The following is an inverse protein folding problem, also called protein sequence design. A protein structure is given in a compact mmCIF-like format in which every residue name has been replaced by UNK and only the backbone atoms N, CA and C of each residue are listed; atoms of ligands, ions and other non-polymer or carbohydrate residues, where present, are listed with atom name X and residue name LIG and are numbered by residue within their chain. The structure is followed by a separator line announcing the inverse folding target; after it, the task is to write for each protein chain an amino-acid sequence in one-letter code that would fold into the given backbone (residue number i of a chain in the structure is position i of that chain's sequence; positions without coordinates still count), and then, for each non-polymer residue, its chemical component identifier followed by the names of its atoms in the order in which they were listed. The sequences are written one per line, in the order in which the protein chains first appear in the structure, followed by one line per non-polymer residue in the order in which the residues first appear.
data_IF_854486753962
#
_entry.id   IF_854486753962
#
_cell.length_a   1.000
_cell.length_b   1.000
_cell.length_c   1.000
_cell.angle_alpha   90.00
_cell.angle_beta   90.00
_cell.angle_gamma   90.00
#
_symmetry.space_group_name_H-M   'P 1'
#
loop_
_entity.id
_entity.type
_entity.pdbx_description
1 polymer ?
#
# COMPACT_ATOMS: atom_id res chain seq x y z
N UNK A 1 29.95 -8.42 -78.43
CA UNK A 1 28.89 -7.68 -79.26
C UNK A 1 28.81 -6.48 -78.37
N UNK A 2 29.54 -5.35 -78.59
CA UNK A 2 29.11 -4.07 -77.60
C UNK A 2 28.18 -3.43 -77.88
N UNK A 3 27.32 -2.59 -77.24
CA UNK A 3 26.72 -1.49 -77.45
C UNK A 3 26.47 -0.80 -75.58
N UNK A 4 27.70 -0.03 -74.88
CA UNK A 4 27.27 1.22 -74.10
C UNK A 4 26.52 2.20 -74.84
N UNK A 5 25.44 2.87 -74.07
CA UNK A 5 25.30 4.01 -73.89
C UNK A 5 24.91 4.75 -73.01
N UNK A 6 25.62 5.95 -72.66
CA UNK A 6 25.94 6.66 -72.11
C UNK A 6 24.97 7.89 -72.24
N UNK A 7 24.52 8.28 -71.30
CA UNK A 7 23.46 9.33 -71.62
C UNK A 7 23.49 10.42 -70.13
N UNK A 8 24.33 12.05 -70.61
CA UNK A 8 24.49 12.54 -70.06
C UNK A 8 23.29 13.55 -68.93
N UNK A 9 23.93 13.56 -67.67
CA UNK A 9 23.43 14.91 -66.88
C UNK A 9 23.04 16.01 -67.16
N UNK A 10 22.37 17.46 -66.90
CA UNK A 10 22.82 18.65 -66.49
C UNK A 10 21.60 19.13 -65.12
N UNK A 11 22.57 19.40 -63.85
CA UNK A 11 22.03 19.75 -63.19
C UNK A 11 20.94 20.48 -63.30
N UNK A 12 19.76 20.41 -62.17
CA UNK A 12 18.81 21.32 -62.05
C UNK A 12 18.91 21.65 -60.71
N UNK A 13 19.78 22.52 -59.93
CA UNK A 13 20.15 22.94 -58.53
C UNK A 13 19.13 24.14 -58.18
N UNK A 14 19.45 24.37 -56.79
CA UNK A 14 18.35 25.17 -56.36
C UNK A 14 16.90 25.00 -56.03
N UNK A 15 16.66 24.62 -54.32
CA UNK A 15 15.46 24.50 -53.48
C UNK A 15 15.81 24.20 -52.23
N UNK A 16 16.87 25.46 -51.73
CA UNK A 16 17.21 25.13 -50.47
C UNK A 16 16.21 25.47 -49.10
N UNK A 17 15.43 24.42 -48.50
CA UNK A 17 14.59 24.62 -47.51
C UNK A 17 15.20 24.50 -46.05
N UNK A 18 15.96 24.87 -45.60
CA UNK A 18 16.46 24.33 -44.05
C UNK A 18 14.95 24.71 -42.91
N UNK A 19 14.26 23.99 -43.08
CA UNK A 19 13.57 23.30 -41.55
C UNK A 19 14.35 22.92 -40.29
N UNK A 20 14.98 23.95 -39.92
CA UNK A 20 15.82 23.66 -38.73
C UNK A 20 14.25 23.46 -37.61
N UNK A 21 13.88 22.34 -37.47
CA UNK A 21 13.03 21.91 -36.36
C UNK A 21 13.73 20.97 -35.31
N UNK A 22 14.49 22.16 -34.77
CA UNK A 22 14.29 21.45 -33.77
C UNK A 22 14.10 21.20 -32.76
N UNK A 23 13.52 19.93 -32.70
CA UNK A 23 11.84 20.03 -31.42
C UNK A 23 12.87 19.54 -30.09
N UNK A 24 12.99 20.18 -29.00
CA UNK A 24 13.39 20.21 -27.64
C UNK A 24 11.83 19.55 -27.59
N UNK A 25 12.10 18.31 -27.47
CA UNK A 25 11.03 17.65 -26.75
C UNK A 25 11.37 18.16 -25.53
N UNK A 26 11.15 19.21 -24.70
CA UNK A 26 10.67 19.38 -23.07
C UNK A 26 11.00 17.98 -22.81
N UNK A 27 11.98 17.47 -22.09
CA UNK A 27 11.10 16.61 -20.62
C UNK A 27 10.80 17.19 -20.02
N UNK A 28 9.06 17.29 -20.17
CA UNK A 28 8.59 17.40 -19.21
C UNK A 28 8.68 16.86 -17.90
N UNK A 29 8.93 17.27 -16.90
CA UNK A 29 9.48 16.10 -15.54
C UNK A 29 7.72 15.71 -15.17
N UNK A 30 8.03 14.29 -15.41
CA UNK A 30 7.29 13.39 -15.11
C UNK A 30 6.75 13.76 -13.64
N UNK A 31 5.78 14.37 -12.99
CA UNK A 31 5.17 14.15 -11.71
C UNK A 31 5.00 12.91 -11.51
N UNK A 32 6.03 12.22 -10.49
CA UNK A 32 5.91 11.41 -9.76
C UNK A 32 5.07 11.44 -8.80
N UNK A 33 3.38 11.55 -9.17
CA UNK A 33 2.78 11.49 -8.38
C UNK A 33 2.47 10.82 -7.27
N UNK A 34 2.78 11.25 -5.99
CA UNK A 34 3.35 10.85 -4.59
C UNK A 34 2.25 9.84 -4.06
N UNK A 35 2.87 8.16 -4.52
CA UNK A 35 1.91 7.26 -4.56
C UNK A 35 1.15 6.84 -2.97
N UNK A 36 0.12 7.26 -2.59
CA UNK A 36 -0.15 7.10 -0.88
C UNK A 36 0.00 5.95 -1.10
N UNK A 37 -0.10 5.23 0.16
CA UNK A 37 -0.55 3.64 0.71
C UNK A 37 -2.13 3.95 1.05
N UNK A 38 -2.59 2.92 0.53
CA UNK A 38 -4.62 2.61 0.94
C UNK A 38 -4.45 1.44 1.65
N UNK A 39 -5.57 1.39 2.34
CA UNK A 39 -5.89 0.05 3.32
C UNK A 39 -6.89 -0.88 1.89
N UNK A 40 -6.85 -1.77 2.38
CA UNK A 40 -8.31 -3.06 1.35
C UNK A 40 -9.64 -2.33 1.92
N UNK A 41 -10.69 -1.64 1.12
CA UNK A 41 -11.86 -1.67 1.29
C UNK A 41 -12.04 -2.82 2.21
N UNK A 42 -12.42 -3.92 2.06
CA UNK A 42 -12.77 -4.85 3.02
C UNK A 42 -12.12 -5.25 4.26
N UNK A 43 -11.38 -3.88 4.83
CA UNK A 43 -10.97 -3.94 6.60
C UNK A 43 -11.54 -2.96 6.90
N UNK A 44 -11.74 -1.92 5.97
CA UNK A 44 -12.47 -0.64 6.84
C UNK A 44 -13.26 -0.65 7.83
N UNK A 45 -13.49 0.19 8.51
CA UNK A 45 -14.50 0.23 9.51
C UNK A 45 -13.74 0.36 11.01
N UNK A 46 -14.45 0.44 11.86
CA UNK A 46 -14.25 0.71 13.46
C UNK A 46 -14.49 -0.76 13.79
N UNK A 47 -13.41 -1.51 14.50
CA UNK A 47 -13.60 -2.60 15.13
C UNK A 47 -12.91 -3.01 16.69
N UNK A 48 -13.92 -3.50 17.18
CA UNK A 48 -12.95 -4.10 18.96
C UNK A 48 -13.16 -5.51 19.29
N UNK A 49 -12.62 -5.65 19.74
CA UNK A 49 -12.45 -7.15 20.28
C UNK A 49 -13.73 -7.15 21.97
N UNK A 50 -13.94 -8.06 22.04
CA UNK A 50 -14.67 -8.46 23.64
C UNK A 50 -13.50 -7.77 24.72
N UNK A 51 -13.92 -7.96 25.70
CA UNK A 51 -13.23 -7.49 26.87
C UNK A 51 -12.95 -9.30 27.19
N UNK A 52 -11.43 -9.20 27.47
CA UNK A 52 -11.34 -10.84 28.11
C UNK A 52 -11.05 -10.53 29.52
N UNK A 53 -11.30 -11.62 30.26
CA UNK A 53 -10.89 -11.69 32.08
C UNK A 53 -10.26 -10.96 32.65
N UNK A 54 -9.20 -10.48 32.13
CA UNK A 54 -8.12 -9.39 32.71
C UNK A 54 -8.73 -8.10 32.23
N UNK A 55 -9.92 -7.85 31.60
CA UNK A 55 -10.69 -6.29 31.44
C UNK A 55 -10.28 -5.86 29.79
N UNK A 56 -9.27 -6.38 29.61
CA UNK A 56 -8.37 -5.92 28.10
C UNK A 56 -9.30 -5.94 26.67
N UNK A 57 -8.92 -5.14 26.43
CA UNK A 57 -9.97 -5.11 24.90
C UNK A 57 -8.63 -4.51 24.20
N UNK A 58 -8.92 -4.42 22.71
CA UNK A 58 -8.28 -3.78 21.48
C UNK A 58 -9.49 -3.50 20.66
N UNK A 59 -9.26 -1.97 20.19
CA UNK A 59 -9.68 -1.28 19.32
C UNK A 59 -9.07 -1.32 18.16
N UNK A 60 -9.60 -1.27 16.77
CA UNK A 60 -9.26 -0.79 15.54
C UNK A 60 -9.81 0.23 15.26
N UNK A 61 -9.51 1.19 14.18
CA UNK A 61 -9.90 1.77 13.71
C UNK A 61 -9.21 2.07 11.86
N UNK A 62 -9.52 1.66 10.84
CA UNK A 62 -8.93 1.46 9.64
C UNK A 62 -10.13 2.26 8.38
N UNK A 63 -9.10 3.42 7.57
CA UNK A 63 -9.99 4.62 6.87
C UNK A 63 -9.25 4.06 5.90
N UNK A 64 -9.29 4.35 4.65
CA UNK A 64 -8.16 4.55 3.13
C UNK A 64 -7.09 4.89 3.35
N UNK A 65 -7.01 5.88 3.92
CA UNK A 65 -5.28 6.10 4.04
C UNK A 65 -4.86 6.04 5.82
N UNK A 66 -5.54 5.45 6.23
CA UNK A 66 -4.89 5.77 8.06
C UNK A 66 -5.43 4.30 8.64
N UNK A 67 -4.38 4.03 9.93
CA UNK A 67 -4.71 2.63 10.45
C UNK A 67 -4.25 3.19 11.97
N UNK A 68 -5.58 3.24 12.86
CA UNK A 68 -5.35 3.59 14.29
C UNK A 68 -5.73 2.33 15.29
N UNK A 69 -4.78 2.34 16.55
CA UNK A 69 -5.15 0.89 17.13
C UNK A 69 -5.16 1.72 18.73
N UNK A 70 -5.85 1.50 19.52
CA UNK A 70 -5.96 1.49 21.32
C UNK A 70 -5.96 0.58 22.00
N UNK A 71 -5.58 0.30 22.90
CA UNK A 71 -5.77 -0.54 23.87
C UNK A 71 -6.51 -0.13 25.09
N UNK A 72 -7.37 -0.88 25.41
CA UNK A 72 -8.14 -0.21 26.84
C UNK A 72 -8.45 -1.62 27.89
N UNK A 73 -7.94 -1.26 28.97
CA UNK A 73 -8.05 -2.20 30.51
C UNK A 73 -9.49 -1.02 30.90
N UNK A 74 -10.43 -2.14 31.43
CA UNK A 74 -11.49 -1.86 32.45
C UNK A 74 -12.24 -0.68 31.39
N UNK A 75 -12.16 -0.89 30.30
CA UNK A 75 -12.89 0.24 29.95
C UNK A 75 -12.26 1.31 29.29
N UNK A 76 -11.31 1.76 30.22
CA UNK A 76 -10.38 2.93 29.99
C UNK A 76 -9.21 3.05 29.09
N UNK A 77 -8.46 3.98 28.48
CA UNK A 77 -7.64 3.29 27.35
C UNK A 77 -6.12 3.63 28.60
N UNK A 78 -5.63 2.61 27.59
CA UNK A 78 -3.73 2.21 28.22
C UNK A 78 -3.09 2.35 27.40
N UNK A 79 -1.79 2.80 27.72
CA UNK A 79 -1.00 3.00 26.68
C UNK A 79 -1.35 4.41 26.05
N UNK A 80 -0.06 4.71 24.82
CA UNK A 80 -0.42 5.66 23.57
C UNK A 80 -1.29 5.06 22.81
N UNK A 81 -2.31 5.35 22.29
CA UNK A 81 -2.58 5.51 21.11
C UNK A 81 -1.80 5.52 19.80
N UNK A 82 -1.72 3.99 18.42
CA UNK A 82 -0.99 4.46 17.65
C UNK A 82 -1.88 4.64 16.20
N UNK A 83 -0.91 5.18 15.47
CA UNK A 83 -1.92 5.96 14.26
C UNK A 83 -0.69 6.23 12.91
N UNK A 84 -1.55 5.26 12.03
CA UNK A 84 -0.45 5.01 10.99
C UNK A 84 -0.80 5.82 10.02
N UNK A 85 -0.02 6.42 8.79
CA UNK A 85 -1.16 7.42 7.53
C UNK A 85 -0.23 6.97 6.84
N UNK A 86 -1.07 6.07 5.33
CA UNK A 86 -0.45 6.51 4.29
C UNK A 86 -0.13 6.61 3.39
N UNK A 87 -0.69 8.84 4.29
CA UNK A 87 0.06 9.79 3.46
C UNK A 87 0.99 10.42 3.67
N UNK A 88 2.08 10.21 5.24
CA UNK A 88 3.13 10.59 5.47
C UNK A 88 4.10 9.40 5.37
N UNK A 89 4.85 10.28 5.03
CA UNK A 89 6.58 9.55 4.86
C UNK A 89 7.06 9.14 6.01
N UNK A 90 7.84 8.25 6.15
CA UNK A 90 8.67 8.05 7.57
C UNK A 90 9.85 8.79 7.38
N UNK A 91 9.96 9.54 8.41
CA UNK A 91 11.30 10.67 8.54
C UNK A 91 13.06 9.88 8.31
N UNK A 92 12.85 8.45 8.55
CA UNK A 92 14.29 7.61 8.90
C UNK A 92 14.06 6.61 7.79
N UNK A 93 13.36 6.47 6.85
CA UNK A 93 13.40 4.97 5.88
C UNK A 93 12.65 5.58 4.68
N UNK A 94 12.80 4.94 3.25
CA UNK A 94 12.06 4.91 2.57
C UNK A 94 10.78 4.11 2.73
N UNK A 95 9.79 5.31 2.15
CA UNK A 95 8.56 4.40 2.53
C UNK A 95 7.42 5.92 3.13
N UNK A 96 6.29 5.19 3.01
CA UNK A 96 5.22 5.70 4.08
C UNK A 96 5.17 4.93 5.24
N UNK A 97 4.38 5.87 6.19
CA UNK A 97 4.61 5.40 7.71
C UNK A 97 3.44 4.45 7.90
N UNK A 98 2.34 4.02 6.87
CA UNK A 98 1.12 2.75 6.91
C UNK A 98 1.75 2.01 5.86
N UNK A 99 2.10 0.63 6.54
CA UNK A 99 2.08 -0.19 5.31
C UNK A 99 1.37 -1.06 5.50
N UNK A 100 0.75 -1.82 4.12
CA UNK A 100 -0.31 -2.30 3.56
C UNK A 100 0.04 -3.56 2.49
N UNK A 101 0.25 -4.84 2.76
CA UNK A 101 0.76 -6.07 1.97
C UNK A 101 -0.38 -6.67 0.98
N UNK A 102 -0.08 -7.07 -0.30
CA UNK A 102 -0.95 -7.82 -0.71
C UNK A 102 -1.53 -8.48 -0.16
N UNK A 103 -2.76 -9.35 -0.67
CA UNK A 103 -3.62 -10.52 0.04
C UNK A 103 -2.75 -11.46 -0.20
N UNK A 104 -2.70 -12.24 1.28
CA UNK A 104 -2.17 -13.92 1.29
C UNK A 104 -2.67 -14.56 0.71
N UNK A 105 -2.28 -15.62 0.28
CA UNK A 105 -3.26 -16.99 -0.16
C UNK A 105 -4.53 -17.49 1.22
N UNK A 106 -4.00 -17.29 2.27
CA UNK A 106 -4.80 -17.43 3.05
C UNK A 106 -5.86 -16.28 3.26
N UNK A 107 -5.79 -15.50 2.58
CA UNK A 107 -6.62 -13.92 2.37
C UNK A 107 -6.83 -12.74 3.38
N UNK A 108 -5.43 -13.01 4.11
CA UNK A 108 -4.81 -11.58 5.13
C UNK A 108 -4.18 -10.79 4.59
N UNK A 109 -4.27 -9.82 5.10
CA UNK A 109 -3.64 -8.48 4.53
C UNK A 109 -2.75 -8.00 5.62
N UNK A 110 -1.11 -7.50 5.84
CA UNK A 110 -0.79 -7.07 6.46
C UNK A 110 -0.75 -5.70 6.56
N UNK A 111 -1.65 -5.14 7.98
CA UNK A 111 -1.02 -3.65 8.02
C UNK A 111 -0.55 -3.13 9.20
N UNK A 112 0.03 -1.82 9.46
CA UNK A 112 0.81 -1.39 10.13
C UNK A 112 1.80 -0.40 10.49
N UNK A 113 2.70 -0.12 10.80
CA UNK A 113 3.88 1.00 11.02
C UNK A 113 5.05 0.18 9.99
N UNK A 114 5.01 1.03 9.26
CA UNK A 114 6.59 0.63 8.06
C UNK A 114 7.85 0.66 8.94
N UNK A 115 8.53 -0.43 9.27
CA UNK A 115 9.99 -0.43 9.49
C UNK A 115 10.06 -1.11 11.40
N UNK A 116 8.71 -1.65 11.80
CA UNK A 116 8.67 -1.94 12.63
C UNK A 116 7.89 -3.29 13.32
N UNK A 117 7.52 -3.67 14.00
CA UNK A 117 7.15 -4.83 14.50
C UNK A 117 5.19 -4.93 14.85
N UNK A 118 5.36 -3.46 14.87
CA UNK A 118 3.49 -3.04 14.97
C UNK A 118 2.56 -3.69 13.82
N UNK A 119 2.40 -4.67 13.35
CA UNK A 119 1.90 -5.10 12.27
C UNK A 119 0.87 -6.39 12.66
N UNK A 120 -0.15 -6.04 12.05
CA UNK A 120 -1.77 -6.68 12.06
C UNK A 120 -1.73 -7.55 10.97
N UNK A 121 -2.42 -8.67 11.24
CA UNK A 121 -3.01 -9.66 10.05
C UNK A 121 -4.11 -9.87 9.57
N UNK A 122 -4.76 -8.88 8.82
CA UNK A 122 -6.06 -8.96 9.39
C UNK A 122 -6.76 -9.62 7.94
N UNK A 123 -8.08 -10.17 8.11
CA UNK A 123 -9.09 -11.00 7.11
C UNK A 123 -10.55 -10.62 7.58
N UNK A 124 -11.08 -9.69 6.97
CA UNK A 124 -12.76 -9.89 7.21
C UNK A 124 -14.01 -10.85 6.70
N UNK A 125 -14.07 -11.86 7.59
CA UNK A 125 -14.54 -13.18 7.75
C UNK A 125 -16.14 -13.40 8.33
N UNK A 126 -16.47 -14.39 8.57
CA UNK A 126 -17.88 -15.01 9.35
C UNK A 126 -17.26 -15.09 10.40
N UNK A 127 -17.78 -14.67 11.59
CA UNK A 127 -18.01 -16.16 12.72
C UNK A 127 -19.43 -15.95 13.36
N UNK A 128 -19.86 -17.22 13.99
CA UNK A 128 -21.46 -17.03 14.72
C UNK A 128 -22.52 -16.13 13.99
N UNK A 129 -22.35 -15.99 12.65
CA UNK A 129 -23.50 -15.73 11.80
C UNK A 129 -23.03 -13.97 11.87
N UNK A 130 -21.89 -13.59 12.65
CA UNK A 130 -21.64 -11.88 12.89
C UNK A 130 -20.33 -11.90 11.61
N UNK A 131 -20.16 -10.53 11.15
CA UNK A 131 -19.24 -10.30 10.40
C UNK A 131 -18.29 -9.59 11.41
N UNK A 132 -16.82 -10.10 11.20
CA UNK A 132 -16.05 -10.06 12.05
C UNK A 132 -14.72 -9.60 11.09
N UNK A 133 -13.44 -9.38 11.72
CA UNK A 133 -12.04 -8.63 11.84
C UNK A 133 -11.59 -10.15 11.82
N UNK A 134 -11.02 -10.53 11.36
CA UNK A 134 -9.93 -12.08 12.29
C UNK A 134 -8.51 -11.33 12.32
N UNK A 135 -8.19 -11.33 13.21
CA UNK A 135 -6.49 -11.13 13.49
C UNK A 135 -5.63 -12.51 13.91
N UNK A 136 -4.61 -12.74 13.54
CA UNK A 136 -3.87 -14.23 13.81
C UNK A 136 -2.12 -13.73 13.79
N UNK A 137 -1.44 -13.81 14.85
CA UNK A 137 -0.67 -13.89 15.53
C UNK A 137 -0.09 -14.53 15.86
N UNK A 138 1.86 -14.67 15.39
CA UNK A 138 2.68 -15.25 15.56
C UNK A 138 3.65 -15.41 16.80
N UNK A 139 4.35 -16.24 17.29
CA UNK A 139 5.23 -16.62 18.04
C UNK A 139 6.59 -16.19 17.23
N UNK A 140 7.27 -14.65 17.81
CA UNK A 140 8.21 -14.37 17.37
C UNK A 140 9.71 -15.62 17.50
N UNK A 141 10.59 -15.77 16.18
CA UNK A 141 10.94 -16.81 15.63
C UNK A 141 10.41 -18.17 15.09
N UNK A 142 8.88 -18.05 15.04
CA UNK A 142 8.25 -18.87 14.47
C UNK A 142 7.12 -18.99 13.45
N UNK A 143 7.42 -18.48 12.40
CA UNK A 143 6.61 -17.62 11.60
C UNK A 143 5.27 -18.35 10.47
N UNK A 144 5.73 -19.88 10.80
CA UNK A 144 5.27 -21.34 10.36
C UNK A 144 3.94 -21.42 10.62
N UNK A 145 3.42 -20.84 11.64
CA UNK A 145 2.28 -21.84 12.78
C UNK A 145 1.74 -20.12 13.48
N UNK A 146 0.43 -19.53 13.54
CA UNK A 146 -0.41 -19.16 13.90
C UNK A 146 -0.73 -19.74 15.42
N UNK A 147 -0.27 -18.91 16.62
CA UNK A 147 -0.14 -19.51 17.91
C UNK A 147 -1.65 -19.11 18.53
N UNK A 148 -2.19 -18.37 17.93
CA UNK A 148 -3.78 -18.01 18.76
C UNK A 148 -4.62 -17.08 17.06
N UNK A 149 -6.08 -16.28 17.41
CA UNK A 149 -6.17 -15.29 16.51
C UNK A 149 -7.36 -14.50 17.69
N UNK A 150 -7.40 -13.48 17.32
CA UNK A 150 -8.46 -12.79 17.78
C UNK A 150 -9.94 -12.52 16.72
N UNK A 151 -10.98 -12.10 17.31
CA UNK A 151 -11.99 -11.44 16.35
C UNK A 151 -12.64 -10.06 16.60
N UNK A 152 -12.32 -9.08 15.94
CA UNK A 152 -13.10 -8.07 16.20
C UNK A 152 -14.35 -7.80 15.21
N UNK A 153 -15.15 -7.72 16.23
CA UNK A 153 -16.57 -7.13 16.36
C UNK A 153 -16.46 -5.34 15.38
N UNK A 154 -17.44 -5.46 14.71
CA UNK A 154 -17.82 -3.99 14.57
C UNK A 154 -18.65 -3.29 15.30
N UNK A 155 -18.12 -1.72 15.34
CA UNK A 155 -18.39 -1.43 16.45
C UNK A 155 -19.44 -0.08 16.01
#
# INVERSE_FOLDING_TARGET
MMIMLTSTKPLLAVGLTLSVGAGVSWLQPTDVSAKYTTTPSSLRGKWQTHRDSNGESQFLSISKYGFYVNNFRYGRSVGQPSYFSGKRLTAYRSGYDLVVSQKSPRGYYSLGKNGTDAIWHLKKTRYHGQTVLKSWYYRLGDAVKPIGSSYYYHR
#
